data_IF_702606765188
#
_entry.id   IF_702606765188
#
_cell.length_a   1.000
_cell.length_b   1.000
_cell.length_c   1.000
_cell.angle_alpha   90.00
_cell.angle_beta   90.00
_cell.angle_gamma   90.00
#
_symmetry.space_group_name_H-M   'P 1'
#
loop_
_entity.id
_entity.type
_entity.pdbx_description
1 polymer ?
#
# COMPACT_ATOMS: atom_id res chain seq x y z
N UNK A 1 -2.05 -19.96 5.64
CA UNK A 1 -2.40 -18.75 6.28
C UNK A 1 -3.98 -18.67 6.64
N UNK A 2 -4.68 -17.98 7.52
CA UNK A 2 -6.18 -18.03 7.73
C UNK A 2 -6.48 -16.67 7.80
N UNK A 3 -7.63 -16.17 6.50
CA UNK A 3 -7.42 -14.70 5.95
C UNK A 3 -8.25 -14.21 7.17
N UNK A 4 -9.17 -14.49 8.33
CA UNK A 4 -9.94 -14.52 9.25
C UNK A 4 -8.94 -14.21 10.65
N UNK A 5 -7.96 -14.94 10.94
CA UNK A 5 -6.82 -14.50 11.96
C UNK A 5 -6.33 -13.38 11.51
N UNK A 6 -5.64 -12.81 10.13
CA UNK A 6 -5.07 -11.34 9.87
C UNK A 6 -6.51 -10.57 9.86
N UNK A 7 -7.45 -10.52 9.29
CA UNK A 7 -8.93 -9.53 9.80
C UNK A 7 -9.30 -8.90 11.01
N UNK A 8 -8.86 -10.19 11.86
CA UNK A 8 -9.26 -10.09 13.38
C UNK A 8 -8.22 -9.22 13.74
N UNK A 9 -7.11 -8.86 13.29
CA UNK A 9 -5.97 -8.43 13.89
C UNK A 9 -6.32 -6.34 13.73
N UNK A 10 -7.13 -6.09 12.43
CA UNK A 10 -7.68 -4.73 11.99
C UNK A 10 -8.27 -4.13 13.47
N UNK A 11 -8.25 -2.86 13.99
CA UNK A 11 -8.87 -2.43 15.16
C UNK A 11 -10.14 -1.98 14.40
N UNK A 12 -11.21 -2.14 15.68
CA UNK A 12 -13.01 -1.82 15.06
C UNK A 12 -12.99 -0.19 15.85
N UNK A 13 -13.21 0.38 14.55
CA UNK A 13 -13.24 2.04 15.47
C UNK A 13 -14.75 2.27 15.78
N UNK A 14 -15.83 1.22 15.35
CA UNK A 14 -17.17 1.29 15.35
C UNK A 14 -17.14 1.58 17.06
N UNK A 15 -18.19 1.73 17.91
CA UNK A 15 -18.81 2.09 19.05
C UNK A 15 -19.57 0.56 18.75
N UNK A 16 -19.57 0.24 19.99
CA UNK A 16 -20.58 -1.10 20.70
C UNK A 16 -21.91 -1.54 19.60
N UNK A 17 -23.12 0.01 19.70
CA UNK A 17 -24.26 -0.30 18.66
C UNK A 17 -23.75 -0.47 17.77
N UNK A 18 -22.79 -0.45 16.76
CA UNK A 18 -22.60 -0.34 15.17
C UNK A 18 -21.88 -2.14 14.82
N UNK A 19 -22.09 -2.66 15.84
CA UNK A 19 -21.16 -4.10 16.17
C UNK A 19 -22.06 -5.31 15.62
N UNK A 20 -23.39 -4.94 15.30
CA UNK A 20 -23.86 -6.15 14.76
C UNK A 20 -23.22 -6.93 14.11
N UNK A 21 -22.41 -6.82 12.83
CA UNK A 21 -21.23 -7.79 12.32
C UNK A 21 -20.10 -7.74 12.73
N UNK A 22 -19.34 -8.44 13.28
CA UNK A 22 -17.95 -8.78 13.16
C UNK A 22 -16.93 -7.59 12.09
N UNK A 23 -15.98 -7.13 12.33
CA UNK A 23 -15.24 -6.48 11.09
C UNK A 23 -14.93 -7.24 10.52
N UNK A 24 -13.98 -8.41 10.91
CA UNK A 24 -13.57 -9.08 10.01
C UNK A 24 -14.74 -9.75 8.90
N UNK A 25 -15.86 -10.19 9.15
CA UNK A 25 -16.63 -11.11 9.14
C UNK A 25 -17.38 -9.98 7.86
N UNK A 26 -17.30 -8.75 7.89
CA UNK A 26 -17.84 -7.58 6.34
C UNK A 26 -16.33 -7.33 6.27
N UNK A 27 -14.72 -7.27 6.41
CA UNK A 27 -14.12 -7.20 5.31
C UNK A 27 -13.59 -8.31 4.76
N UNK A 28 -13.60 -9.85 5.29
CA UNK A 28 -13.86 -11.19 4.60
C UNK A 28 -14.78 -11.00 3.08
N UNK A 29 -16.32 -11.15 3.27
CA UNK A 29 -17.05 -10.30 2.64
C UNK A 29 -16.53 -9.67 0.87
N UNK A 30 -15.86 -8.31 1.68
CA UNK A 30 -15.21 -7.77 0.65
C UNK A 30 -14.31 -8.17 -0.23
N UNK A 31 -13.46 -9.15 0.92
CA UNK A 31 -12.26 -9.26 -0.10
C UNK A 31 -12.42 -10.52 -1.15
N UNK A 32 -13.48 -11.62 -0.48
CA UNK A 32 -14.05 -12.25 -1.72
C UNK A 32 -15.09 -12.05 -2.64
N UNK A 33 -15.61 -11.23 -2.33
CA UNK A 33 -16.03 -10.00 -3.55
C UNK A 33 -15.41 -9.13 -4.39
N UNK A 34 -13.98 -9.17 -4.04
CA UNK A 34 -12.94 -8.49 -4.67
C UNK A 34 -12.55 -9.59 -5.62
N UNK A 35 -12.16 -10.65 -4.97
CA UNK A 35 -11.07 -12.28 -5.38
C UNK A 35 -12.51 -13.21 -6.64
N UNK A 36 -13.63 -12.57 -6.55
CA UNK A 36 -14.92 -13.15 -7.31
C UNK A 36 -14.37 -12.12 -8.65
N UNK A 37 -13.74 -11.08 -8.54
CA UNK A 37 -13.77 -10.35 -9.60
C UNK A 37 -14.64 -9.02 -10.12
N UNK A 38 -15.49 -8.94 -8.94
CA UNK A 38 -16.61 -7.74 -8.99
C UNK A 38 -15.88 -6.68 -8.19
N UNK A 39 -16.16 -5.60 -8.27
CA UNK A 39 -15.74 -4.33 -7.87
C UNK A 39 -16.66 -3.37 -7.68
N UNK A 40 -16.32 -2.56 -6.30
CA UNK A 40 -17.21 -1.81 -5.43
C UNK A 40 -17.98 -2.23 -4.29
N UNK A 41 -18.70 -1.85 -3.76
CA UNK A 41 -19.38 -2.25 -2.14
C UNK A 41 -20.69 -2.46 -2.47
N UNK A 42 -21.34 -1.73 -3.54
CA UNK A 42 -22.61 -2.48 -3.79
C UNK A 42 -22.77 -4.01 -4.36
N UNK A 43 -21.62 -4.72 -5.45
CA UNK A 43 -21.03 -5.34 -5.99
C UNK A 43 -20.78 -7.14 -4.81
N UNK A 44 -20.32 -6.40 -3.32
CA UNK A 44 -20.15 -6.81 -2.06
C UNK A 44 -21.59 -7.39 -1.69
N UNK A 45 -22.42 -6.23 -1.32
CA UNK A 45 -23.53 -6.14 -1.30
C UNK A 45 -24.62 -7.44 -1.82
N UNK A 46 -24.22 -7.52 -3.24
CA UNK A 46 -25.39 -8.15 -4.13
C UNK A 46 -24.82 -9.85 -3.82
N UNK A 47 -23.48 -9.55 -3.44
CA UNK A 47 -22.40 -11.60 -3.42
C UNK A 47 -22.81 -11.71 -2.01
N UNK A 48 -22.97 -11.10 -0.56
CA UNK A 48 -23.96 -11.54 0.62
C UNK A 48 -24.95 -12.10 0.25
N UNK A 49 -26.19 -10.85 -0.05
CA UNK A 49 -27.17 -11.87 -0.58
C UNK A 49 -27.29 -13.23 -1.39
N UNK A 50 -26.28 -13.50 -2.27
CA UNK A 50 -26.62 -14.67 -3.50
C UNK A 50 -26.03 -15.76 -2.56
N UNK A 51 -24.88 -15.89 -1.22
CA UNK A 51 -24.60 -16.79 -0.84
C UNK A 51 -25.50 -17.67 0.11
N UNK A 52 -25.62 -18.81 0.18
CA UNK A 52 -26.18 -19.63 1.13
C UNK A 52 -25.94 -19.63 2.19
N UNK A 53 -26.55 -20.44 3.21
CA UNK A 53 -26.72 -20.40 4.52
C UNK A 53 -24.92 -20.62 5.30
N UNK A 54 -24.68 -22.36 4.57
CA UNK A 54 -22.84 -22.56 5.12
C UNK A 54 -21.92 -21.71 4.79
N UNK A 55 -22.23 -21.01 3.40
CA UNK A 55 -21.41 -19.93 2.90
C UNK A 55 -21.09 -18.59 3.72
N UNK A 56 -22.22 -18.26 4.26
CA UNK A 56 -22.46 -16.75 5.52
C UNK A 56 -21.82 -17.32 6.64
N UNK A 57 -22.14 -18.36 6.99
CA UNK A 57 -21.39 -19.02 8.40
C UNK A 57 -20.17 -18.93 8.18
N UNK A 58 -19.68 -19.36 7.15
CA UNK A 58 -18.00 -19.37 6.82
C UNK A 58 -17.50 -18.09 7.11
N UNK A 59 -18.11 -16.91 6.68
CA UNK A 59 -17.48 -15.78 6.74
C UNK A 59 -17.98 -14.85 8.03
N UNK A 60 -18.64 -15.69 9.08
CA UNK A 60 -19.31 -15.55 10.44
C UNK A 60 -20.33 -14.61 10.40
N UNK A 61 -20.79 -14.62 9.33
CA UNK A 61 -22.59 -14.09 9.82
C UNK A 61 -23.18 -15.41 10.32
N UNK A 62 -23.35 -15.48 11.49
CA UNK A 62 -24.05 -16.53 12.22
C UNK A 62 -25.76 -16.65 12.40
N UNK A 63 -25.73 -15.40 12.22
CA UNK A 63 -26.90 -15.44 12.08
C UNK A 63 -28.11 -15.19 10.68
N UNK A 64 -27.16 -15.81 9.51
CA UNK A 64 -27.47 -15.89 8.34
C UNK A 64 -27.99 -14.98 7.88
N UNK A 65 -28.21 -13.43 7.89
CA UNK A 65 -28.05 -12.04 7.35
C UNK A 65 -26.44 -11.47 7.32
N UNK A 66 -26.58 -10.62 6.34
CA UNK A 66 -25.09 -9.65 5.51
C UNK A 66 -25.82 -8.67 5.40
N UNK A 67 -24.83 -7.68 5.86
CA UNK A 67 -24.10 -6.12 6.18
C UNK A 67 -25.42 -5.53 4.60
N UNK A 68 -26.20 -4.54 5.04
CA UNK A 68 -26.59 -3.80 3.99
C UNK A 68 -25.66 -3.00 3.47
N UNK A 69 -25.81 -2.63 2.10
CA UNK A 69 -24.79 -1.34 1.64
C UNK A 69 -24.44 -0.38 2.38
N UNK A 70 -25.55 0.23 3.52
CA UNK A 70 -24.95 1.55 4.18
C UNK A 70 -24.04 1.11 5.05
N UNK A 71 -24.15 -0.17 6.05
CA UNK A 71 -23.69 -0.26 6.55
C UNK A 71 -22.13 -0.85 6.00
N UNK A 72 -21.83 -1.78 5.19
CA UNK A 72 -20.77 -1.99 4.25
C UNK A 72 -19.92 0.06 4.31
N UNK A 73 -20.59 0.80 3.63
CA UNK A 73 -19.93 2.15 2.97
C UNK A 73 -19.56 2.39 4.48
N UNK A 74 -20.45 2.62 5.73
CA UNK A 74 -20.23 3.38 7.09
C UNK A 74 -19.10 2.69 7.51
N UNK A 75 -18.72 1.83 7.53
CA UNK A 75 -17.82 0.27 8.12
C UNK A 75 -16.22 0.58 7.39
N UNK A 76 -16.36 1.13 5.84
CA UNK A 76 -15.28 1.16 5.37
C UNK A 76 -14.70 3.13 5.43
N UNK A 77 -15.48 3.47 5.71
CA UNK A 77 -15.88 5.20 5.91
C UNK A 77 -15.30 4.87 7.08
N UNK A 78 -15.28 4.28 8.81
CA UNK A 78 -14.47 4.49 9.55
C UNK A 78 -13.02 3.93 10.05
N UNK A 79 -13.19 2.93 9.07
CA UNK A 79 -11.70 2.25 8.96
C UNK A 79 -10.43 3.21 9.13
N UNK A 80 -9.34 3.02 9.80
CA UNK A 80 -8.52 3.65 9.29
C UNK A 80 -7.55 2.55 8.10
N UNK A 81 -7.58 3.38 7.11
CA UNK A 81 -6.91 2.58 6.02
C UNK A 81 -5.66 2.30 6.15
N UNK A 82 -4.61 3.00 7.12
CA UNK A 82 -3.24 2.89 7.48
C UNK A 82 -3.34 1.40 8.39
N UNK A 83 -4.12 1.25 9.26
CA UNK A 83 -3.70 0.18 10.12
C UNK A 83 -4.76 -1.01 9.30
N UNK A 84 -5.28 -1.21 8.40
CA UNK A 84 -5.81 -1.96 7.42
C UNK A 84 -4.67 -2.65 6.13
N UNK A 85 -3.62 -1.47 6.00
CA UNK A 85 -2.75 -1.61 4.74
C UNK A 85 -1.37 -2.26 5.61
N UNK A 86 -1.19 -1.78 6.77
CA UNK A 86 -0.15 -2.44 7.69
C UNK A 86 -0.48 -4.15 8.03
N UNK A 87 -1.60 -4.37 8.30
CA UNK A 87 -1.95 -5.94 8.67
C UNK A 87 -2.13 -6.71 7.48
N UNK A 88 -2.92 -6.09 5.90
CA UNK A 88 -2.91 -6.90 4.63
C UNK A 88 -1.17 -7.07 4.48
N UNK A 89 -0.27 -5.89 4.63
CA UNK A 89 1.12 -6.10 4.03
C UNK A 89 1.96 -7.00 5.04
N UNK A 90 1.56 -7.45 6.26
CA UNK A 90 2.08 -8.39 6.88
C UNK A 90 1.77 -9.64 6.69
N UNK A 91 0.93 -9.85 6.13
CA UNK A 91 -0.01 -11.22 5.56
C UNK A 91 1.20 -11.69 4.55
N UNK A 92 1.60 -10.54 3.38
CA UNK A 92 1.82 -10.80 2.21
C UNK A 92 3.72 -11.52 2.21
N UNK A 93 3.90 -11.97 3.52
CA UNK A 93 5.26 -12.36 3.81
C UNK A 93 5.22 -13.65 3.65
N UNK A 94 5.32 -14.14 2.10
CA UNK A 94 5.55 -15.03 1.55
C UNK A 94 6.70 -16.26 2.15
N UNK A 95 6.85 -17.13 2.55
CA UNK A 95 7.97 -18.04 2.88
C UNK A 95 8.56 -18.34 1.69
N UNK A 96 9.89 -17.97 1.65
CA UNK A 96 10.89 -17.96 0.10
C UNK A 96 11.04 -17.33 -0.78
N UNK A 97 10.11 -16.31 -0.58
CA UNK A 97 10.08 -14.80 -1.42
C UNK A 97 11.08 -13.91 -0.96
N UNK A 98 12.42 -13.41 -1.96
CA UNK A 98 13.05 -12.30 -2.16
C UNK A 98 12.65 -11.23 -1.47
N UNK A 99 12.35 -10.47 0.17
CA UNK A 99 11.62 -8.74 0.17
C UNK A 99 12.73 -7.75 0.19
N UNK A 100 14.23 -8.04 -0.59
CA UNK A 100 15.15 -7.38 -0.51
C UNK A 100 14.67 -6.19 -1.38
N UNK A 101 13.72 -6.26 -2.73
CA UNK A 101 13.63 -5.21 -3.76
C UNK A 101 11.75 -4.61 -3.42
N UNK A 102 12.04 -3.40 -2.79
CA UNK A 102 10.94 -2.37 -2.33
C UNK A 102 10.92 -1.40 -3.45
N UNK A 103 10.13 -1.51 -4.49
CA UNK A 103 9.29 -0.11 -5.23
C UNK A 103 8.60 0.69 -4.72
N UNK A 104 8.88 2.19 -4.92
CA UNK A 104 7.74 3.07 -4.22
C UNK A 104 7.27 3.65 -5.31
N UNK A 105 5.54 4.08 -5.71
CA UNK A 105 5.14 4.20 -6.93
C UNK A 105 3.59 5.14 -5.94
N UNK A 106 3.31 6.54 -6.67
CA UNK A 106 2.70 7.16 -6.47
C UNK A 106 1.35 7.27 -7.41
N UNK A 107 0.08 6.87 -7.21
CA UNK A 107 -1.07 6.91 -8.30
C UNK A 107 -2.00 7.98 -7.38
N UNK A 108 -2.61 8.83 -8.63
CA UNK A 108 -3.72 9.73 -8.27
C UNK A 108 -5.14 9.15 -8.34
N UNK A 109 -5.46 8.93 -7.35
CA UNK A 109 -7.07 8.14 -7.72
C UNK A 109 -7.63 9.25 -8.09
N UNK A 110 -8.15 9.35 -9.82
CA UNK A 110 -8.95 10.10 -10.40
C UNK A 110 -10.39 10.19 -10.07
N UNK A 111 -11.02 8.86 -9.56
CA UNK A 111 -12.55 8.46 -9.16
C UNK A 111 -12.89 9.25 -7.54
N UNK A 112 -11.68 9.54 -6.66
CA UNK A 112 -11.72 10.32 -5.43
C UNK A 112 -12.00 12.04 -5.26
N UNK A 113 -12.45 12.61 -6.71
CA UNK A 113 -12.38 13.90 -6.74
C UNK A 113 -13.52 14.54 -5.59
N UNK A 114 -12.97 15.30 -4.56
CA UNK A 114 -14.13 15.42 -3.99
C UNK A 114 -14.50 17.15 -4.66
N UNK A 115 -15.87 17.45 -3.66
CA UNK A 115 -16.09 19.13 -4.25
C UNK A 115 -14.87 20.28 -4.67
N UNK A 116 -13.96 19.93 -4.01
CA UNK A 116 -12.81 20.96 -4.04
C UNK A 116 -11.75 20.46 -5.02
N UNK A 117 -12.53 19.71 -5.87
CA UNK A 117 -11.28 18.85 -7.05
C UNK A 117 -10.14 18.39 -6.79
N UNK A 118 -10.04 18.26 -6.09
CA UNK A 118 -8.72 17.77 -5.15
C UNK A 118 -9.16 16.15 -5.06
N UNK A 119 -8.08 15.78 -6.02
CA UNK A 119 -7.77 14.11 -6.05
C UNK A 119 -7.12 13.75 -4.87
N UNK A 120 -7.69 12.33 -4.23
CA UNK A 120 -6.43 11.49 -3.47
C UNK A 120 -5.13 11.28 -4.28
N UNK A 121 -4.25 11.54 -3.78
CA UNK A 121 -2.90 10.45 -4.03
C UNK A 121 -2.58 9.80 -3.44
N UNK A 122 -2.26 8.45 -3.36
CA UNK A 122 -2.02 7.03 -2.76
C UNK A 122 -0.61 7.12 -3.12
N UNK A 123 0.33 6.84 -2.50
CA UNK A 123 1.83 6.85 -2.42
C UNK A 123 2.08 4.86 -1.94
N UNK A 124 2.40 4.27 -2.71
CA UNK A 124 2.76 2.51 -2.24
C UNK A 124 4.11 2.43 -2.56
N UNK A 125 4.08 1.21 -1.11
CA UNK A 125 5.80 0.78 -1.46
C UNK A 125 5.60 -0.97 -1.40
N UNK A 126 5.92 -1.18 -2.61
CA UNK A 126 5.62 -2.82 -3.22
C UNK A 126 6.53 -3.42 -3.23
N UNK A 127 6.61 -4.68 -2.68
CA UNK A 127 7.92 -5.68 -2.69
C UNK A 127 7.66 -6.49 -3.93
N UNK A 128 8.54 -6.76 -4.85
CA UNK A 128 8.27 -7.15 -5.96
C UNK A 128 8.96 -8.25 -5.51
N UNK A 129 9.27 -8.92 -5.10
CA UNK A 129 10.03 -10.52 -4.55
C UNK A 129 8.55 -11.07 -4.28
N UNK A 130 7.49 -10.50 -3.52
CA UNK A 130 6.37 -11.10 -2.71
C UNK A 130 5.10 -10.67 -3.37
N UNK A 131 5.68 -9.66 -4.40
CA UNK A 131 4.42 -9.17 -5.03
C UNK A 131 2.87 -8.81 -4.77
N UNK A 132 3.82 -7.66 -3.55
CA UNK A 132 3.06 -7.22 -2.65
C UNK A 132 3.03 -6.44 -1.76
N UNK A 133 1.76 -5.24 -1.51
CA UNK A 133 2.10 -4.02 -0.99
C UNK A 133 2.28 -4.10 0.46
N UNK A 134 3.69 -3.35 1.08
CA UNK A 134 4.00 -3.45 2.25
C UNK A 134 3.73 -2.33 3.29
N UNK A 135 2.80 -1.29 2.47
CA UNK A 135 2.08 -0.13 3.25
C UNK A 135 1.94 0.69 2.07
N UNK A 136 1.11 1.87 2.30
CA UNK A 136 0.78 3.18 1.36
C UNK A 136 0.57 4.03 2.71
N UNK A 137 0.57 5.18 1.94
CA UNK A 137 0.65 6.72 2.39
C UNK A 137 -0.34 7.23 1.73
N UNK A 138 -1.65 8.22 2.04
CA UNK A 138 -2.95 8.77 1.03
C UNK A 138 -2.55 10.39 1.70
N UNK A 139 -2.79 11.02 0.52
CA UNK A 139 -2.66 12.48 1.01
C UNK A 139 -3.43 12.96 -0.07
N UNK A 140 -3.81 14.14 0.05
CA UNK A 140 -4.80 15.27 -0.37
C UNK A 140 -4.22 16.56 -1.02
N UNK A 141 -4.10 16.56 -2.23
CA UNK A 141 -3.29 17.54 -2.79
C UNK A 141 -1.46 17.60 -3.27
N UNK A 142 -1.18 18.15 -4.22
CA UNK A 142 -0.46 18.12 -5.49
C UNK A 142 1.26 18.76 -4.12
N UNK A 143 2.11 18.38 -4.19
CA UNK A 143 3.43 18.30 -3.73
C UNK A 143 3.52 17.51 -2.58
N UNK A 144 2.74 16.73 -1.94
CA UNK A 144 2.85 16.37 -0.90
C UNK A 144 3.86 14.36 -1.05
N UNK A 145 4.52 14.24 -2.09
CA UNK A 145 4.91 13.45 -2.47
C UNK A 145 6.25 12.80 -1.77
N UNK A 146 7.11 14.23 -1.58
CA UNK A 146 8.44 13.37 -0.74
C UNK A 146 7.97 13.94 0.79
N UNK A 147 6.95 14.63 1.33
CA UNK A 147 6.66 13.95 3.07
C UNK A 147 6.31 12.79 2.81
N UNK A 148 5.05 12.19 1.92
CA UNK A 148 4.14 11.49 2.41
C UNK A 148 5.40 9.57 2.22
N UNK A 149 6.18 9.91 0.94
CA UNK A 149 7.37 9.11 1.07
C UNK A 149 8.63 8.33 2.13
N UNK A 150 8.55 9.73 2.87
CA UNK A 150 9.28 9.64 3.56
C UNK A 150 8.53 9.24 5.36
N UNK A 151 7.13 9.64 4.95
CA UNK A 151 6.19 8.90 6.14
C UNK A 151 6.01 7.03 5.80
N UNK A 152 6.07 7.19 4.78
CA UNK A 152 6.25 5.41 4.45
C UNK A 152 7.63 5.10 5.13
N UNK A 153 8.24 5.71 4.19
CA UNK A 153 9.70 4.87 4.62
C UNK A 153 9.86 4.48 6.18
N UNK A 154 9.71 5.66 6.49
CA UNK A 154 9.25 6.09 8.50
C UNK A 154 9.11 4.33 8.95
N UNK A 155 7.74 3.79 8.59
CA UNK A 155 7.13 2.79 8.97
C UNK A 155 7.80 1.28 8.35
N UNK A 156 8.37 1.20 7.38
CA UNK A 156 8.80 0.21 6.74
C UNK A 156 10.46 -0.04 7.59
N UNK A 157 10.71 -1.86 7.67
CA UNK A 157 11.99 -2.05 7.69
C UNK A 157 12.56 -2.35 6.32
N UNK A 158 13.52 -1.42 6.21
CA UNK A 158 14.35 -1.34 5.25
C UNK A 158 15.86 -2.03 5.63
N UNK A 159 16.10 -2.76 6.18
CA UNK A 159 17.48 -3.32 6.81
C UNK A 159 18.14 -4.57 5.86
N UNK A 160 18.61 -4.13 4.72
CA UNK A 160 19.10 -4.69 3.69
C UNK A 160 18.38 -4.93 2.57
N UNK A 161 17.64 -4.21 2.43
CA UNK A 161 16.43 -3.96 1.27
C UNK A 161 16.97 -2.93 0.53
N UNK A 162 16.71 -2.85 -0.64
CA UNK A 162 17.01 -1.91 -2.33
C UNK A 162 15.71 -1.44 -2.43
N UNK A 163 15.73 -0.01 -2.38
CA UNK A 163 14.44 1.04 -2.52
C UNK A 163 14.62 1.27 -4.03
N UNK A 164 13.42 1.60 -5.05
CA UNK A 164 13.50 1.91 -6.30
C UNK A 164 12.32 2.95 -6.48
N UNK A 165 12.35 3.78 -6.99
CA UNK A 165 11.24 4.88 -7.44
C UNK A 165 11.46 5.42 -8.10
N UNK A 166 10.96 6.56 -8.94
CA UNK A 166 10.63 7.08 -9.85
C UNK A 166 11.82 8.67 -9.54
N UNK A 167 12.02 9.44 -10.18
CA UNK A 167 13.31 10.55 -10.23
C UNK A 167 12.34 11.13 -9.15
N UNK A 168 11.35 11.49 -8.88
CA UNK A 168 10.62 12.62 -8.00
C UNK A 168 11.43 12.18 -6.78
N UNK A 169 11.54 10.98 -6.35
CA UNK A 169 12.04 10.45 -5.11
C UNK A 169 13.55 10.77 -4.70
N UNK A 170 14.30 11.11 -6.02
CA UNK A 170 15.93 11.17 -5.74
C UNK A 170 15.91 12.74 -5.28
N UNK A 171 15.54 12.68 -3.78
CA UNK A 171 16.33 14.05 -3.31
C UNK A 171 17.22 13.08 -1.64
N UNK A 172 17.85 14.28 -1.46
CA UNK A 172 18.47 14.18 -0.04
C UNK A 172 17.90 13.16 1.36
N UNK A 173 16.44 13.79 1.52
CA UNK A 173 15.96 13.43 2.69
C UNK A 173 15.53 12.15 2.66
N UNK A 174 15.02 11.60 0.97
CA UNK A 174 14.27 10.56 0.83
C UNK A 174 15.92 8.89 0.63
N UNK A 175 17.27 9.51 0.72
CA UNK A 175 18.57 8.73 0.17
C UNK A 175 18.78 8.35 1.59
N UNK A 176 18.57 9.26 2.21
CA UNK A 176 19.22 9.40 3.62
C UNK A 176 18.85 8.70 4.75
N UNK A 177 17.31 9.23 4.52
CA UNK A 177 15.90 8.02 5.65
C UNK A 177 16.36 6.38 4.94
N UNK A 178 16.63 5.87 3.51
CA UNK A 178 17.04 5.00 2.96
C UNK A 178 17.79 4.53 4.07
N UNK A 179 19.07 4.75 3.93
CA UNK A 179 20.28 5.03 4.80
C UNK A 179 20.54 4.70 6.11
N UNK A 180 20.27 5.52 6.90
CA UNK A 180 19.98 5.28 8.43
C UNK A 180 19.12 4.00 8.73
N UNK A 181 18.19 3.64 7.82
CA UNK A 181 17.60 2.47 8.15
C UNK A 181 18.37 1.56 7.97
N UNK A 182 19.21 1.66 7.01
CA UNK A 182 19.91 -0.08 6.71
C UNK A 182 19.50 -0.69 5.36
N UNK A 183 19.29 0.68 4.55
CA UNK A 183 18.54 -0.04 2.81
C UNK A 183 19.65 0.88 2.30
N UNK A 184 19.75 0.23 0.88
CA UNK A 184 19.91 0.58 -0.30
C UNK A 184 18.95 1.03 -1.28
N UNK A 185 19.57 2.24 -2.14
CA UNK A 185 19.14 2.38 -3.33
C UNK A 185 19.36 2.85 -4.74
N UNK A 186 18.10 2.21 -5.55
CA UNK A 186 18.72 2.68 -7.08
C UNK A 186 17.46 3.69 -7.80
N UNK A 187 17.83 4.97 -7.95
CA UNK A 187 16.70 5.62 -8.38
C UNK A 187 17.56 6.78 -9.54
N UNK A 188 16.66 6.73 -10.61
CA UNK A 188 16.71 7.43 -12.07
C UNK A 188 16.85 9.14 -11.12
N UNK A 189 18.04 9.11 -12.53
CA UNK A 189 18.00 10.97 -11.78
C UNK A 189 17.54 11.62 -13.36
N UNK A 190 16.92 12.93 -12.91
CA UNK A 190 16.52 13.29 -14.50
C UNK A 190 17.01 14.96 -13.94
N UNK A 191 16.22 16.00 -15.07
CA UNK A 191 16.22 17.32 -15.35
C UNK A 191 15.83 17.78 -13.85
N UNK A 192 15.29 17.22 -12.89
CA UNK A 192 14.56 17.68 -11.69
C UNK A 192 16.30 17.53 -10.47
N UNK A 193 16.78 17.10 -10.94
CA UNK A 193 18.03 16.80 -10.28
C UNK A 193 19.74 17.56 -11.42
N UNK A 194 19.47 18.86 -12.18
CA UNK A 194 20.64 18.71 -13.28
C UNK A 194 21.80 18.76 -12.89
N UNK A 195 22.20 19.49 -11.83
CA UNK A 195 23.62 19.61 -11.17
C UNK A 195 24.09 18.14 -11.12
N UNK A 196 23.32 17.39 -10.36
CA UNK A 196 23.60 15.95 -10.17
C UNK A 196 23.72 14.69 -11.28
N UNK A 197 22.75 15.18 -12.51
CA UNK A 197 22.36 14.56 -13.53
C UNK A 197 24.22 15.17 -14.14
N UNK A 198 24.93 16.39 -14.51
CA UNK A 198 26.01 16.84 -15.63
C UNK A 198 26.92 16.21 -14.55
N UNK A 199 27.01 16.41 -13.03
CA UNK A 199 27.77 15.34 -12.75
C UNK A 199 28.20 13.77 -12.82
N UNK A 200 27.38 13.22 -13.13
CA UNK A 200 27.16 11.37 -12.89
C UNK A 200 27.67 11.81 -14.62
N UNK A 201 27.08 12.55 -15.50
CA UNK A 201 27.57 12.24 -16.65
C UNK A 201 28.94 12.49 -17.21
N UNK A 202 29.26 13.27 -16.29
CA UNK A 202 31.08 13.77 -16.42
C UNK A 202 31.62 12.58 -16.09
N UNK A 203 31.54 11.92 -14.71
CA UNK A 203 31.90 11.15 -13.86
C UNK A 203 31.81 9.79 -14.94
N UNK A 204 31.00 9.25 -15.67
CA UNK A 204 31.04 8.19 -16.40
C UNK A 204 31.51 8.56 -18.12
N UNK A 205 31.75 9.46 -17.99
CA UNK A 205 32.74 9.85 -19.46
C UNK A 205 33.59 9.94 -19.47
N UNK A 206 34.60 10.38 -18.41
CA UNK A 206 35.82 10.45 -18.13
C UNK A 206 36.47 8.74 -18.08
N UNK A 207 37.26 8.31 -18.68
CA UNK A 207 37.87 7.08 -19.00
C UNK A 207 38.28 6.70 -17.18
N UNK A 208 38.00 5.38 -16.70
CA UNK A 208 37.70 5.29 -15.49
C UNK A 208 39.39 4.56 -15.14
N UNK A 209 40.00 4.41 -16.60
CA UNK A 209 41.88 3.70 -16.28
C UNK A 209 42.40 4.40 -16.82
N UNK A 210 44.19 5.24 -16.57
CA UNK A 210 44.51 6.25 -17.21
C UNK A 210 45.33 5.19 -17.87
N UNK A 211 45.66 5.70 -19.58
CA UNK A 211 46.20 4.92 -20.12
C UNK A 211 47.58 4.68 -19.99
N UNK A 212 48.20 3.36 -19.74
CA UNK A 212 48.98 2.98 -19.42
C UNK A 212 49.55 1.99 -18.41
N UNK A 213 48.30 0.76 -18.66
CA UNK A 213 48.96 -0.74 -17.80
C UNK A 213 48.08 -1.90 -18.90
N UNK A 214 49.35 -1.57 -19.77
CA UNK A 214 49.79 -2.66 -20.59
C UNK A 214 51.13 -3.77 -19.78
#
# INVERSE_FOLDING_TARGET
MNLRAVLEKVPDPRGKQGQDYRLWSILSLIVVSLLCGRRGLRAAFFLGRSLNKRQRSALGFANGDTPCHATLTETLRAIDGRALADVLGAVCLVEGADPRHIAIDGKTMRASKNGDGNATHVLSAFCVGLQSILGNEASRGKGMEIPDALKLLERLDLKGKIVTGDAIFCQKSIVAKIVEKGGDYVLPVKNNQRNLRENLETAFNEPVFPPGLV
#
